data_IF_338066958164
#
_entry.id   IF_338066958164
#
_cell.length_a   1.000
_cell.length_b   1.000
_cell.length_c   1.000
_cell.angle_alpha   90.00
_cell.angle_beta   90.00
_cell.angle_gamma   90.00
#
_symmetry.space_group_name_H-M   'P 1'
#
loop_
_entity.id
_entity.type
_entity.pdbx_description
1 polymer ?
#
# COMPACT_ATOMS: atom_id res chain seq x y z
N UNK A 1 -61.07 13.34 52.67
CA UNK A 1 -60.92 12.84 51.42
C UNK A 1 -60.00 13.20 50.55
N UNK A 2 -59.80 14.29 50.15
CA UNK A 2 -59.23 15.22 49.30
C UNK A 2 -57.56 14.56 49.65
N UNK A 3 -57.29 15.13 50.41
CA UNK A 3 -55.32 14.75 50.87
C UNK A 3 -55.06 13.48 50.32
N UNK A 4 -55.85 12.67 50.05
CA UNK A 4 -55.53 11.47 49.60
C UNK A 4 -55.32 11.22 48.46
N UNK A 5 -56.05 11.50 47.92
CA UNK A 5 -55.93 11.87 46.36
C UNK A 5 -55.12 12.58 45.44
N UNK A 6 -55.04 13.70 46.34
CA UNK A 6 -53.85 14.49 45.76
C UNK A 6 -52.15 14.07 46.13
N UNK A 7 -52.33 13.56 46.95
CA UNK A 7 -51.19 12.67 47.47
C UNK A 7 -50.79 10.72 46.38
N UNK A 8 -51.94 10.53 45.71
CA UNK A 8 -51.83 9.47 45.19
C UNK A 8 -51.40 10.33 43.47
N UNK A 9 -52.05 11.08 43.44
CA UNK A 9 -51.44 11.67 41.79
C UNK A 9 -50.23 12.04 41.54
N UNK A 10 -49.73 13.20 42.79
CA UNK A 10 -48.17 13.42 43.26
C UNK A 10 -47.17 11.94 42.92
N UNK A 11 -47.67 10.61 43.39
CA UNK A 11 -46.80 9.30 43.29
C UNK A 11 -46.78 9.20 41.91
N UNK A 12 -47.95 9.03 40.92
CA UNK A 12 -48.08 8.40 39.67
C UNK A 12 -47.53 9.35 38.81
N UNK A 13 -47.57 10.92 39.41
CA UNK A 13 -46.78 11.44 38.27
C UNK A 13 -44.97 11.68 38.20
N UNK A 14 -44.76 11.34 39.74
CA UNK A 14 -43.62 11.40 39.79
C UNK A 14 -42.65 9.70 39.44
N UNK A 15 -43.38 8.53 39.73
CA UNK A 15 -43.02 7.08 38.68
C UNK A 15 -43.19 7.20 37.31
N UNK A 16 -43.87 8.23 36.78
CA UNK A 16 -44.20 8.19 35.00
C UNK A 16 -42.73 8.68 34.94
N UNK A 17 -42.83 10.29 35.71
CA UNK A 17 -41.55 10.96 35.30
C UNK A 17 -39.92 10.62 35.40
N UNK A 18 -40.08 9.28 36.47
CA UNK A 18 -38.97 8.75 37.07
C UNK A 18 -38.66 7.79 35.56
N UNK A 19 -39.64 6.80 35.17
CA UNK A 19 -39.63 5.95 34.20
C UNK A 19 -39.65 6.87 32.62
N UNK A 20 -39.73 8.15 32.72
CA UNK A 20 -39.21 8.58 31.31
C UNK A 20 -37.52 8.74 31.32
N UNK A 21 -37.20 9.47 32.68
CA UNK A 21 -35.90 10.05 33.08
C UNK A 21 -35.17 8.94 32.36
N UNK A 22 -35.24 8.18 33.10
CA UNK A 22 -34.62 6.11 33.17
C UNK A 22 -34.63 5.83 31.42
N UNK A 23 -35.88 6.25 30.68
CA UNK A 23 -35.56 5.79 29.52
C UNK A 23 -35.39 6.56 28.37
N UNK A 24 -34.94 7.86 28.94
CA UNK A 24 -34.11 8.98 27.90
C UNK A 24 -33.37 8.53 28.65
N UNK A 25 -32.46 8.41 29.24
CA UNK A 25 -30.83 7.80 29.90
C UNK A 25 -30.76 6.43 29.21
N UNK A 26 -31.43 5.61 29.12
CA UNK A 26 -31.04 3.88 28.22
C UNK A 26 -30.96 4.63 26.70
N UNK A 27 -31.66 5.21 25.93
CA UNK A 27 -31.77 5.64 24.72
C UNK A 27 -30.27 6.33 24.74
N UNK A 28 -29.83 7.57 25.80
CA UNK A 28 -28.95 8.46 25.38
C UNK A 28 -27.10 7.44 25.68
N UNK A 29 -27.41 6.86 26.22
CA UNK A 29 -26.23 5.35 26.54
C UNK A 29 -26.21 4.19 25.35
N UNK A 30 -27.02 3.89 24.68
CA UNK A 30 -27.49 2.91 23.81
C UNK A 30 -26.94 3.95 22.15
N UNK A 31 -27.37 5.15 22.27
CA UNK A 31 -27.04 5.65 21.28
C UNK A 31 -24.91 6.09 21.60
N UNK A 32 -24.50 6.34 22.46
CA UNK A 32 -22.98 6.66 22.67
C UNK A 32 -22.45 5.15 22.40
N UNK A 33 -22.78 4.15 23.12
CA UNK A 33 -22.61 2.89 22.92
C UNK A 33 -22.42 2.19 21.21
N UNK A 34 -23.43 2.50 20.71
CA UNK A 34 -23.58 2.36 19.22
C UNK A 34 -22.28 3.49 18.65
N UNK A 35 -22.38 4.77 19.12
CA UNK A 35 -21.47 5.46 18.15
C UNK A 35 -19.93 4.94 18.53
N UNK A 36 -19.76 4.25 19.70
CA UNK A 36 -18.36 4.40 20.18
C UNK A 36 -18.01 2.96 19.68
N UNK A 37 -18.99 2.05 19.29
CA UNK A 37 -18.84 0.79 18.55
C UNK A 37 -18.32 0.75 17.14
N UNK A 38 -19.18 1.90 16.26
CA UNK A 38 -19.18 2.10 14.56
C UNK A 38 -17.59 3.11 14.53
N UNK A 39 -17.31 4.03 15.67
CA UNK A 39 -16.10 4.32 15.34
C UNK A 39 -14.87 3.38 15.50
N UNK A 40 -14.99 2.33 16.58
CA UNK A 40 -13.70 1.75 16.32
C UNK A 40 -13.74 0.54 15.53
N UNK A 41 -15.27 0.07 15.41
CA UNK A 41 -14.79 -0.84 13.40
C UNK A 41 -14.56 -0.48 12.58
N UNK A 42 -15.33 0.92 12.04
CA UNK A 42 -14.61 1.62 11.20
C UNK A 42 -13.01 1.95 10.85
N UNK A 43 -12.57 2.23 12.61
CA UNK A 43 -10.78 2.15 12.50
C UNK A 43 -10.25 0.86 12.16
N UNK A 44 -11.09 -0.44 12.62
CA UNK A 44 -9.88 -1.43 12.07
C UNK A 44 -10.40 -1.65 11.09
N UNK A 45 -11.28 -1.74 10.15
CA UNK A 45 -11.81 -1.22 8.76
C UNK A 45 -10.06 -0.92 8.63
N UNK A 46 -10.14 0.40 8.61
CA UNK A 46 -9.49 1.40 7.94
C UNK A 46 -7.81 0.53 8.06
N UNK A 47 -7.68 0.33 9.19
CA UNK A 47 -6.10 -0.28 9.59
C UNK A 47 -6.18 -1.38 8.65
N UNK A 48 -6.59 -2.93 8.72
CA UNK A 48 -6.62 -3.56 8.05
C UNK A 48 -6.75 -3.35 6.42
N UNK A 49 -7.20 -2.47 5.84
CA UNK A 49 -7.02 -1.65 4.30
C UNK A 49 -5.89 -1.42 4.29
N UNK A 50 -5.40 -0.91 5.18
CA UNK A 50 -4.51 -0.25 5.00
C UNK A 50 -2.51 -0.73 4.91
N UNK A 51 -3.19 -2.06 5.29
CA UNK A 51 -1.97 -3.03 5.21
C UNK A 51 -1.01 -3.43 3.44
N UNK A 52 -2.61 -2.85 2.70
CA UNK A 52 -2.10 -3.30 1.68
C UNK A 52 -1.89 -1.93 0.56
N UNK A 53 -1.94 -0.81 1.31
CA UNK A 53 -1.60 0.44 0.39
C UNK A 53 -0.21 0.67 0.11
N UNK A 54 0.25 1.14 -0.41
CA UNK A 54 -0.16 1.79 -1.60
C UNK A 54 -0.73 0.78 -3.07
N UNK A 55 0.48 -0.06 -2.54
CA UNK A 55 0.53 -1.39 -3.45
C UNK A 55 -0.37 -2.17 -4.26
N UNK A 56 -2.07 -2.49 -3.50
CA UNK A 56 -2.91 -3.26 -4.11
C UNK A 56 -4.13 -2.87 -3.39
N UNK A 57 -4.63 -1.88 -4.34
CA UNK A 57 -5.81 -1.15 -3.67
C UNK A 57 -7.11 -1.80 -3.76
N UNK A 58 -7.02 -2.65 -4.85
CA UNK A 58 -8.24 -3.74 -4.81
C UNK A 58 -8.30 -4.52 -3.24
N UNK A 59 -7.13 -4.89 -3.19
CA UNK A 59 -7.15 -6.03 -1.80
C UNK A 59 -7.26 -5.12 -0.77
N UNK A 60 -6.74 -3.50 -0.55
CA UNK A 60 -7.36 -3.11 0.29
C UNK A 60 -8.12 -2.83 0.86
N UNK A 61 -9.10 -2.24 -0.72
CA UNK A 61 -10.65 -1.75 -0.40
C UNK A 61 -11.57 -3.43 0.14
N UNK A 62 -11.29 -4.39 -0.68
CA UNK A 62 -11.73 -6.02 -0.15
C UNK A 62 -11.46 -6.43 1.05
N UNK A 63 -10.49 -6.18 2.12
CA UNK A 63 -9.79 -6.11 3.15
C UNK A 63 -10.73 -5.22 4.37
N UNK A 64 -10.80 -4.12 3.97
CA UNK A 64 -11.45 -3.07 5.12
C UNK A 64 -13.29 -3.37 5.04
N UNK A 65 -14.25 -4.03 3.59
CA UNK A 65 -15.29 -4.49 3.68
C UNK A 65 -15.14 -5.56 4.36
N UNK A 66 -14.16 -6.38 4.10
CA UNK A 66 -14.17 -7.95 5.13
C UNK A 66 -14.74 -7.84 6.65
N UNK A 67 -13.91 -6.47 6.92
CA UNK A 67 -13.92 -6.56 8.51
C UNK A 67 -15.15 -5.57 8.79
N UNK A 68 -15.86 -4.91 7.95
CA UNK A 68 -17.07 -4.15 8.51
C UNK A 68 -18.09 -5.18 8.24
N UNK A 69 -17.94 -6.53 7.31
CA UNK A 69 -19.00 -7.18 7.44
C UNK A 69 -18.80 -8.20 8.61
N UNK A 70 -17.75 -8.74 8.64
CA UNK A 70 -17.29 -9.52 9.92
C UNK A 70 -17.80 -8.56 11.30
N UNK A 71 -18.11 -7.49 11.49
CA UNK A 71 -18.49 -6.90 12.57
C UNK A 71 -20.10 -6.78 12.67
N UNK A 72 -20.57 -7.27 11.58
CA UNK A 72 -22.36 -7.23 11.70
C UNK A 72 -22.65 -6.36 10.79
N UNK A 73 -22.14 -5.13 9.93
CA UNK A 73 -22.32 -4.26 9.48
C UNK A 73 -22.64 -4.67 7.79
N UNK A 74 -23.58 -3.88 7.38
CA UNK A 74 -23.88 -3.93 5.39
C UNK A 74 -23.12 -2.95 4.92
N UNK A 75 -22.01 -2.87 4.62
CA UNK A 75 -20.92 -2.07 4.16
C UNK A 75 -21.25 -1.95 2.38
N UNK A 76 -21.12 -0.84 2.18
CA UNK A 76 -21.71 -0.10 0.61
C UNK A 76 -20.38 -0.08 0.14
N UNK A 77 -19.94 -0.01 -1.42
CA UNK A 77 -18.67 0.34 -1.92
C UNK A 77 -17.93 1.54 -1.81
N UNK A 78 -18.97 2.45 -1.67
CA UNK A 78 -19.14 3.85 -1.77
C UNK A 78 -18.75 4.13 -0.06
N UNK A 79 -19.05 3.36 0.76
CA UNK A 79 -18.24 3.45 2.09
C UNK A 79 -16.66 3.97 2.09
N UNK A 80 -16.45 3.01 1.33
CA UNK A 80 -14.79 3.28 0.93
C UNK A 80 -13.86 4.11 -0.16
N UNK A 81 -13.48 5.23 0.01
CA UNK A 81 -12.85 5.75 -0.91
C UNK A 81 -10.70 5.81 -0.50
N UNK A 82 -10.42 5.91 -1.90
CA UNK A 82 -9.47 5.75 -1.71
C UNK A 82 -8.67 6.79 -2.45
N UNK A 83 -8.17 7.30 -2.07
CA UNK A 83 -7.21 8.36 -2.64
C UNK A 83 -6.48 8.24 -4.09
N UNK A 84 -5.84 9.17 -4.92
CA UNK A 84 -5.63 9.15 -6.60
C UNK A 84 -4.24 8.37 -6.40
N UNK A 85 -3.47 8.55 -5.20
CA UNK A 85 -2.14 8.36 -5.04
C UNK A 85 -1.88 6.62 -4.71
N UNK A 86 -3.11 6.32 -4.05
CA UNK A 86 -3.37 5.31 -3.23
C UNK A 86 -3.02 4.92 -1.92
N UNK A 87 -2.23 6.31 -1.12
CA UNK A 87 -1.70 6.16 -0.28
C UNK A 87 -2.56 6.30 1.36
N UNK A 88 -3.69 6.66 0.84
CA UNK A 88 -4.71 6.95 2.15
C UNK A 88 -5.88 6.46 1.64
N UNK A 89 -6.68 5.62 2.67
CA UNK A 89 -8.21 5.19 2.70
C UNK A 89 -8.86 6.04 3.54
N UNK A 90 -9.98 6.32 2.73
CA UNK A 90 -11.21 7.05 3.91
C UNK A 90 -12.70 6.02 4.14
N UNK A 91 -12.98 5.12 5.44
CA UNK A 91 -13.99 4.12 5.36
C UNK A 91 -14.60 5.40 6.00
N UNK A 92 -15.84 5.32 5.52
CA UNK A 92 -17.36 6.43 6.56
C UNK A 92 -18.11 5.06 6.45
N UNK A 93 -19.11 4.76 7.46
CA UNK A 93 -20.63 4.05 7.56
C UNK A 93 -21.28 4.82 8.24
N UNK A 94 -22.42 4.67 7.84
CA UNK A 94 -23.72 5.39 8.53
C UNK A 94 -24.64 4.32 8.82
N UNK A 95 -24.65 4.40 10.35
CA UNK A 95 -25.57 3.21 11.31
C UNK A 95 -26.77 4.14 11.70
N UNK A 96 -27.98 3.24 11.26
CA UNK A 96 -29.73 3.44 12.26
C UNK A 96 -30.01 2.78 13.10
N UNK A 97 -29.66 3.72 14.25
CA UNK A 97 -30.12 3.06 15.92
C UNK A 97 -31.36 3.41 16.59
N UNK A 98 -32.68 2.03 16.57
CA UNK A 98 -33.84 2.82 16.86
C UNK A 98 -33.77 3.10 17.86
N UNK A 99 -34.56 4.08 18.24
CA UNK A 99 -34.65 5.01 19.75
C UNK A 99 -36.35 4.26 20.08
N UNK A 100 -36.09 3.80 21.61
CA UNK A 100 -37.48 3.52 22.09
C UNK A 100 -37.98 4.63 22.86
N UNK A 101 -37.43 5.71 23.64
CA UNK A 101 -38.46 6.87 24.22
C UNK A 101 -38.01 8.26 23.20
N UNK A 102 -36.76 8.53 22.74
CA UNK A 102 -36.83 9.55 21.78
C UNK A 102 -37.97 9.09 20.72
N UNK A 103 -38.57 7.99 20.47
CA UNK A 103 -39.97 8.32 19.40
C UNK A 103 -40.98 9.24 19.73
N UNK A 104 -41.39 8.90 21.30
CA UNK A 104 -42.66 9.84 21.95
C UNK A 104 -42.53 11.44 21.48
N UNK A 105 -40.98 11.65 21.00
CA UNK A 105 -41.19 13.10 20.85
C UNK A 105 -40.66 13.40 19.15
N UNK A 106 -41.04 12.31 18.20
CA UNK A 106 -41.01 12.47 16.79
C UNK A 106 -39.98 11.27 16.23
N UNK A 107 -38.60 11.09 16.94
CA UNK A 107 -37.57 10.70 16.20
C UNK A 107 -37.72 8.87 16.68
N UNK A 108 -38.02 8.02 15.20
CA UNK A 108 -37.91 7.12 15.04
C UNK A 108 -36.81 6.09 15.15
N UNK A 109 -35.53 6.79 14.48
CA UNK A 109 -34.31 6.42 14.71
C UNK A 109 -33.19 7.60 14.63
N UNK A 110 -32.13 7.29 15.02
CA UNK A 110 -31.08 7.68 15.17
C UNK A 110 -29.77 7.54 14.23
N UNK A 111 -29.47 8.45 13.65
CA UNK A 111 -28.80 8.14 12.26
C UNK A 111 -27.04 8.51 13.18
N UNK A 112 -26.10 8.02 12.94
CA UNK A 112 -24.57 8.03 13.33
C UNK A 112 -23.73 8.12 11.83
N UNK A 113 -23.03 8.88 11.39
CA UNK A 113 -21.96 8.47 11.02
C UNK A 113 -20.75 8.36 11.70
N UNK A 114 -19.68 7.20 11.30
CA UNK A 114 -18.41 7.22 11.65
C UNK A 114 -17.45 7.31 10.36
N UNK A 115 -16.46 8.06 10.55
CA UNK A 115 -15.51 8.00 9.44
C UNK A 115 -13.67 7.86 10.23
N UNK A 116 -13.23 7.01 9.77
CA UNK A 116 -11.71 6.99 10.15
C UNK A 116 -10.80 6.86 8.97
N UNK A 117 -9.90 7.80 8.86
CA UNK A 117 -8.54 7.37 7.59
C UNK A 117 -7.49 7.09 8.05
N UNK A 118 -6.97 5.80 7.49
CA UNK A 118 -5.58 5.82 7.33
C UNK A 118 -4.89 5.97 6.00
N UNK A 119 -3.60 6.55 6.72
CA UNK A 119 -2.66 7.20 5.72
C UNK A 119 -1.71 6.50 5.98
N UNK A 120 -0.47 6.34 4.68
CA UNK A 120 0.19 5.43 4.93
C UNK A 120 1.70 6.09 4.59
N UNK A 121 2.42 6.74 5.05
CA UNK A 121 3.69 7.54 4.68
C UNK A 121 5.01 5.98 4.56
N UNK A 122 5.31 5.44 3.16
CA UNK A 122 6.57 4.64 3.51
C UNK A 122 7.61 5.96 3.51
N UNK A 123 8.63 4.90 4.53
CA UNK A 123 9.52 5.24 4.50
C UNK A 123 10.66 3.95 3.67
N UNK A 124 11.59 4.84 3.91
CA UNK A 124 12.48 3.79 3.07
C UNK A 124 12.07 3.22 1.77
N UNK A 125 13.17 2.07 1.21
CA UNK A 125 12.66 1.86 0.18
C UNK A 125 13.83 0.19 0.06
N UNK A 126 13.66 -1.14 0.61
CA UNK A 126 14.41 -2.08 0.58
C UNK A 126 13.95 -2.86 -0.84
N UNK A 127 14.81 -3.87 -1.15
CA UNK A 127 14.54 -4.63 -2.42
C UNK A 127 13.25 -5.21 -2.62
N UNK A 128 12.90 -5.37 -4.11
CA UNK A 128 11.81 -5.68 -4.66
C UNK A 128 11.91 -6.96 -5.64
N UNK A 129 11.06 -7.72 -4.75
CA UNK A 129 10.52 -9.21 -5.28
C UNK A 129 10.33 -9.12 -7.03
N UNK A 130 9.63 -8.29 -7.93
CA UNK A 130 8.93 -7.91 -8.80
C UNK A 130 9.24 -6.19 -8.90
N UNK A 131 8.99 -5.94 -10.89
CA UNK A 131 8.74 -4.65 -11.40
C UNK A 131 8.09 -4.80 -12.02
N UNK A 132 7.37 -3.66 -12.55
CA UNK A 132 6.94 -3.74 -13.94
C UNK A 132 7.82 -3.65 -15.16
N UNK A 133 7.51 -3.85 -16.41
CA UNK A 133 8.87 -4.06 -17.16
C UNK A 133 8.83 -3.02 -17.60
N UNK A 134 7.87 -1.87 -17.66
CA UNK A 134 8.10 -0.08 -18.02
C UNK A 134 8.80 0.61 -17.04
N UNK A 135 8.87 0.06 -16.30
CA UNK A 135 9.92 0.05 -15.21
C UNK A 135 11.51 0.54 -15.14
N UNK A 136 11.49 -1.27 -15.83
CA UNK A 136 12.93 -1.70 -16.19
C UNK A 136 13.54 -0.92 -17.21
N UNK A 137 14.60 -0.43 -17.13
CA UNK A 137 15.29 0.39 -18.62
C UNK A 137 16.15 -0.53 -19.24
N UNK A 138 16.67 -1.49 -18.64
CA UNK A 138 17.65 -2.93 -19.05
C UNK A 138 17.70 -4.02 -18.76
N UNK A 139 18.34 -4.61 -19.08
CA UNK A 139 18.90 -6.20 -17.68
C UNK A 139 19.91 -6.25 -18.07
N UNK A 140 20.90 -7.25 -17.26
CA UNK A 140 21.93 -7.73 -17.45
C UNK A 140 22.49 -8.83 -16.38
N UNK A 141 23.88 -9.54 -16.86
CA UNK A 141 23.92 -10.09 -16.16
C UNK A 141 24.53 -10.30 -15.01
N UNK A 142 23.41 -10.77 -14.06
CA UNK A 142 24.11 -10.95 -12.40
C UNK A 142 25.72 -11.29 -12.26
N UNK A 143 26.67 -10.59 -11.93
CA UNK A 143 27.70 -10.90 -11.25
C UNK A 143 27.90 -11.06 -9.45
N UNK A 144 28.42 -12.38 -8.99
CA UNK A 144 28.54 -12.69 -7.50
C UNK A 144 29.23 -11.63 -7.19
N UNK A 145 30.42 -10.78 -8.16
CA UNK A 145 30.82 -9.66 -7.10
C UNK A 145 30.46 -8.19 -7.18
N UNK A 146 29.18 -8.30 -7.39
CA UNK A 146 28.37 -6.70 -7.61
C UNK A 146 28.54 -6.42 -6.34
N UNK A 147 29.29 -5.49 -6.05
CA UNK A 147 29.39 -4.30 -4.82
C UNK A 147 28.70 -3.07 -5.01
N UNK A 148 27.92 -2.21 -3.89
CA UNK A 148 27.69 -1.71 -4.04
C UNK A 148 28.54 0.18 -3.92
N UNK A 149 27.96 0.66 -4.90
CA UNK A 149 29.47 1.61 -5.27
C UNK A 149 30.83 1.46 -6.24
N UNK A 150 30.70 0.21 -6.57
CA UNK A 150 31.60 -0.33 -7.90
C UNK A 150 31.21 0.06 -9.05
N UNK A 151 32.22 1.09 -9.92
CA UNK A 151 32.24 1.42 -10.56
C UNK A 151 31.94 0.56 -12.16
N UNK A 152 31.02 0.30 -13.08
CA UNK A 152 31.05 -0.69 -14.17
C UNK A 152 31.05 0.17 -15.99
N UNK A 153 31.16 -0.35 -16.31
CA UNK A 153 31.38 -0.31 -18.00
C UNK A 153 30.03 -0.95 -18.92
N UNK A 154 29.16 -0.86 -18.79
CA UNK A 154 27.76 -1.57 -19.66
C UNK A 154 28.02 -1.27 -21.41
N UNK A 155 27.50 -2.11 -21.82
CA UNK A 155 28.23 -2.39 -23.17
C UNK A 155 26.88 -2.99 -24.04
N UNK A 156 26.30 -2.39 -25.36
CA UNK A 156 25.13 -3.28 -26.06
C UNK A 156 25.53 -4.51 -26.48
N UNK A 157 24.49 -5.41 -25.80
CA UNK A 157 24.46 -6.51 -25.89
C UNK A 157 24.76 -6.95 -27.88
N UNK A 158 24.77 -5.97 -28.72
CA UNK A 158 24.94 -6.30 -30.35
C UNK A 158 26.52 -5.81 -30.56
N UNK A 159 27.47 -5.65 -29.52
CA UNK A 159 28.98 -5.59 -29.76
C UNK A 159 29.38 -6.96 -29.67
N UNK A 160 29.95 -7.11 -30.61
CA UNK A 160 30.71 -8.63 -31.05
C UNK A 160 31.98 -8.79 -29.85
N UNK A 161 33.02 -7.54 -30.00
CA UNK A 161 33.95 -7.34 -29.35
C UNK A 161 34.15 -6.70 -27.84
N UNK A 162 33.14 -8.05 -26.81
CA UNK A 162 33.23 -6.83 -25.51
C UNK A 162 34.27 -7.93 -24.61
N UNK A 163 34.82 -7.49 -24.02
CA UNK A 163 35.80 -7.47 -22.75
C UNK A 163 35.41 -8.53 -22.03
N UNK A 164 35.97 -9.46 -21.69
CA UNK A 164 35.31 -10.28 -20.30
C UNK A 164 35.11 -9.89 -19.12
N UNK A 165 35.79 -8.68 -18.69
CA UNK A 165 35.10 -8.04 -17.44
C UNK A 165 34.24 -7.33 -17.80
N UNK A 166 33.42 -6.53 -18.96
CA UNK A 166 32.23 -5.75 -19.44
C UNK A 166 31.29 -6.67 -19.43
N UNK A 167 29.88 -5.13 -19.12
CA UNK A 167 28.63 -6.15 -19.16
C UNK A 167 28.09 -6.35 -20.01
N UNK A 168 27.39 -6.65 -20.76
CA UNK A 168 26.39 -6.72 -21.72
C UNK A 168 25.28 -6.13 -20.89
N UNK A 169 23.81 -5.25 -21.81
CA UNK A 169 22.79 -4.84 -21.63
C UNK A 169 21.72 -5.39 -22.41
N UNK A 170 20.74 -6.11 -22.26
CA UNK A 170 19.68 -7.01 -22.99
C UNK A 170 18.31 -5.93 -22.90
N UNK A 171 17.34 -6.38 -23.54
CA UNK A 171 16.10 -5.35 -23.44
C UNK A 171 14.81 -6.71 -23.05
N UNK A 172 14.34 -6.43 -22.09
CA UNK A 172 13.55 -7.60 -21.43
C UNK A 172 12.13 -7.43 -22.63
N UNK A 173 11.83 -8.19 -22.94
CA UNK A 173 10.34 -8.17 -24.42
C UNK A 173 9.29 -8.57 -23.39
N UNK A 174 9.05 -9.57 -22.60
CA UNK A 174 8.11 -10.17 -21.30
C UNK A 174 8.49 -11.04 -20.50
N UNK A 175 7.92 -11.50 -19.61
CA UNK A 175 6.23 -10.74 -19.19
C UNK A 175 6.16 -9.56 -18.80
N UNK A 176 4.90 -8.77 -18.59
CA UNK A 176 4.70 -7.36 -18.45
C UNK A 176 4.96 -6.62 -17.40
N UNK A 177 4.65 -8.25 -16.05
CA UNK A 177 5.76 -8.01 -14.63
C UNK A 177 6.85 -8.93 -13.98
N UNK A 178 7.79 -8.67 -14.07
CA UNK A 178 8.69 -9.31 -13.95
C UNK A 178 8.77 -9.23 -12.38
N UNK A 179 9.44 -10.84 -12.16
CA UNK A 179 9.21 -11.57 -10.46
C UNK A 179 10.59 -12.20 -10.45
N UNK A 180 11.25 -11.70 -9.56
CA UNK A 180 12.83 -13.30 -9.11
C UNK A 180 12.05 -14.17 -9.25
N UNK A 181 13.04 -15.31 -10.26
CA UNK A 181 12.57 -16.53 -10.41
C UNK A 181 12.28 -17.09 -11.64
N UNK A 182 11.39 -15.72 -11.85
CA UNK A 182 10.76 -16.10 -13.19
C UNK A 182 11.93 -16.39 -14.72
N UNK A 183 11.63 -16.31 -15.56
CA UNK A 183 12.17 -16.72 -16.94
C UNK A 183 11.20 -15.62 -18.10
N UNK A 184 12.27 -14.89 -18.06
CA UNK A 184 12.10 -13.35 -19.36
C UNK A 184 12.73 -13.51 -20.75
N UNK A 185 12.07 -13.30 -21.74
CA UNK A 185 12.43 -12.70 -22.82
C UNK A 185 13.06 -12.17 -23.31
N UNK A 186 14.56 -11.95 -23.81
CA UNK A 186 15.39 -11.16 -23.94
C UNK A 186 15.54 -10.87 -25.57
N UNK A 187 15.97 -9.43 -25.92
CA UNK A 187 16.39 -9.12 -26.40
C UNK A 187 17.26 -8.36 -27.45
N UNK A 188 17.94 -8.49 -28.22
CA UNK A 188 19.57 -7.25 -28.52
C UNK A 188 18.99 -5.82 -27.69
N UNK A 189 19.77 -5.29 -27.18
CA UNK A 189 19.80 -4.08 -27.25
C UNK A 189 21.02 -3.44 -27.95
N UNK A 190 21.28 -2.78 -29.07
CA UNK A 190 21.73 -2.54 -30.10
C UNK A 190 22.49 -1.37 -29.66
N UNK A 191 21.84 -0.59 -29.16
CA UNK A 191 22.32 1.14 -28.75
C UNK A 191 22.10 1.53 -27.16
N UNK A 192 22.77 2.10 -26.54
CA UNK A 192 22.91 2.91 -25.43
C UNK A 192 22.22 4.25 -25.12
N UNK A 193 22.28 4.67 -26.62
CA UNK A 193 22.09 6.29 -26.27
C UNK A 193 21.20 7.35 -25.93
N UNK A 194 20.01 6.24 -25.69
CA UNK A 194 18.73 6.96 -24.99
C UNK A 194 19.34 7.15 -23.06
N UNK A 195 20.09 6.68 -22.96
CA UNK A 195 21.34 6.43 -21.41
C UNK A 195 22.25 7.49 -21.14
N UNK A 196 22.42 8.31 -22.14
CA UNK A 196 23.67 9.86 -22.15
C UNK A 196 23.35 10.35 -21.03
N UNK A 197 22.34 10.42 -20.48
CA UNK A 197 22.04 11.62 -18.86
C UNK A 197 22.40 10.62 -17.75
N UNK A 198 22.92 11.89 -17.07
CA UNK A 198 22.93 11.32 -15.62
C UNK A 198 21.66 11.29 -15.10
N UNK A 199 21.34 9.86 -14.49
CA UNK A 199 20.02 9.12 -13.42
C UNK A 199 20.17 8.64 -13.48
N UNK A 200 18.97 7.54 -12.70
CA UNK A 200 19.47 6.54 -12.24
C UNK A 200 18.17 5.38 -12.52
N UNK A 201 18.42 4.45 -13.19
CA UNK A 201 17.34 3.35 -13.99
C UNK A 201 17.64 1.82 -12.79
N UNK A 202 16.36 1.63 -13.31
CA UNK A 202 16.22 0.06 -12.79
C UNK A 202 16.59 -0.49 -13.91
N UNK A 203 16.92 -1.53 -13.20
CA UNK A 203 17.88 -2.92 -14.13
C UNK A 203 17.50 -4.11 -13.65
N UNK A 204 17.13 -4.72 -14.27
CA UNK A 204 17.00 -6.84 -13.94
C UNK A 204 18.09 -7.31 -14.46
N UNK A 205 18.13 -8.21 -12.73
CA UNK A 205 19.62 -8.87 -12.89
C UNK A 205 19.02 -10.47 -13.50
N UNK A 206 20.19 -10.81 -14.33
CA UNK A 206 19.50 -12.17 -14.81
C UNK A 206 20.38 -13.09 -14.81
N UNK A 207 20.30 -14.55 -14.49
CA UNK A 207 21.32 -15.36 -14.42
C UNK A 207 20.22 -16.62 -15.96
N UNK A 208 21.34 -17.80 -15.65
CA UNK A 208 20.99 -18.88 -17.13
C UNK A 208 20.23 -18.34 -18.24
N UNK A 209 21.46 -17.36 -18.74
CA UNK A 209 20.95 -17.11 -20.36
C UNK A 209 21.53 -17.70 -21.52
N UNK A 210 19.70 -18.57 -22.01
CA UNK A 210 19.91 -19.91 -22.82
C UNK A 210 19.37 -19.46 -24.34
N UNK A 211 20.16 -18.77 -25.01
CA UNK A 211 19.67 -17.89 -26.38
C UNK A 211 18.97 -17.05 -25.76
N UNK A 212 17.65 -16.73 -26.46
CA UNK A 212 16.78 -15.39 -25.88
C UNK A 212 15.65 -15.30 -24.46
N UNK A 213 16.35 -16.10 -23.77
CA UNK A 213 15.85 -16.15 -22.32
C UNK A 213 16.67 -16.58 -21.28
N UNK A 214 16.65 -15.49 -20.14
CA UNK A 214 17.27 -15.65 -18.90
C UNK A 214 16.17 -15.39 -18.02
N UNK A 215 16.63 -16.48 -16.77
CA UNK A 215 16.34 -16.54 -15.35
C UNK A 215 16.16 -14.69 -14.52
N UNK A 216 15.75 -14.34 -14.18
CA UNK A 216 15.68 -13.35 -13.65
C UNK A 216 15.98 -13.46 -11.80
N UNK A 217 17.41 -13.13 -11.49
CA UNK A 217 17.93 -13.68 -9.94
C UNK A 217 17.74 -12.63 -9.23
N UNK A 218 17.77 -11.13 -9.69
CA UNK A 218 17.00 -10.09 -8.61
C UNK A 218 16.72 -8.50 -9.70
N UNK A 219 17.19 -7.40 -8.96
CA UNK A 219 16.37 -5.93 -9.53
C UNK A 219 17.56 -5.28 -8.69
N UNK A 220 18.34 -3.81 -9.58
CA UNK A 220 19.43 -3.14 -9.43
C UNK A 220 18.70 -1.72 -9.55
N UNK A 221 19.16 -0.34 -8.90
CA UNK A 221 19.23 0.43 -9.13
C UNK A 221 20.69 0.98 -9.72
N UNK A 222 20.91 1.09 -10.62
CA UNK A 222 22.11 1.88 -11.40
C UNK A 222 22.45 3.43 -11.85
N UNK A 223 23.09 4.16 -11.03
CA UNK A 223 23.57 5.23 -10.95
C UNK A 223 24.30 5.58 -12.46
N UNK A 224 23.90 6.42 -13.49
CA UNK A 224 24.57 6.27 -14.36
C UNK A 224 25.41 7.60 -14.57
N UNK A 225 26.75 8.12 -15.06
CA UNK A 225 27.32 8.63 -15.40
C UNK A 225 27.54 9.53 -16.48
N UNK A 226 26.15 8.23 -17.52
CA UNK A 226 26.80 9.30 -18.80
C UNK A 226 27.33 7.64 -20.09
N UNK A 227 27.38 8.36 -21.00
CA UNK A 227 28.22 7.80 -21.77
C UNK A 227 30.03 7.77 -22.11
N UNK A 228 30.52 7.25 -22.14
CA UNK A 228 32.14 7.49 -22.38
C UNK A 228 32.48 7.79 -24.08
N UNK A 229 33.58 8.06 -24.11
CA UNK A 229 34.22 8.26 -25.50
C UNK A 229 33.47 7.16 -26.74
N UNK A 230 33.69 5.75 -26.14
CA UNK A 230 32.80 4.66 -27.00
C UNK A 230 31.63 4.59 -26.78
N UNK A 231 31.02 5.53 -27.05
CA UNK A 231 29.58 5.24 -26.32
C UNK A 231 28.95 4.12 -25.40
N UNK A 232 30.06 3.57 -23.95
CA UNK A 232 29.68 2.75 -23.33
C UNK A 232 28.68 3.28 -22.26
N UNK A 233 28.02 2.81 -21.00
CA UNK A 233 26.99 3.60 -20.53
C UNK A 233 27.98 3.24 -18.88
N UNK A 234 28.51 4.55 -18.17
CA UNK A 234 29.23 4.32 -17.27
C UNK A 234 28.18 4.34 -16.23
N UNK A 235 29.03 3.97 -15.20
CA UNK A 235 28.12 4.56 -13.68
C UNK A 235 28.51 3.33 -12.27
N UNK A 236 27.34 3.75 -11.37
CA UNK A 236 28.05 2.16 -10.25
C UNK A 236 26.68 1.64 -9.36
N UNK A 237 26.80 0.59 -9.56
CA UNK A 237 25.37 -0.01 -8.98
C UNK A 237 25.11 0.73 -7.28
N UNK A 238 23.88 1.61 -7.01
CA UNK A 238 23.92 2.25 -5.80
C UNK A 238 23.21 0.66 -4.75
N UNK A 239 21.87 -0.07 -5.44
CA UNK A 239 21.61 -0.82 -4.84
C UNK A 239 21.55 -2.20 -5.95
N UNK A 240 21.80 -3.12 -5.08
CA UNK A 240 21.29 -4.91 -5.75
C UNK A 240 20.40 -5.46 -4.84
N UNK A 241 19.62 -6.29 -5.60
CA UNK A 241 19.39 -7.44 -4.64
C UNK A 241 19.11 -8.56 -5.77
N UNK A 242 19.63 -8.90 -5.02
CA UNK A 242 20.27 -10.47 -5.58
C UNK A 242 19.36 -12.20 -5.09
N UNK A 243 18.82 -13.07 -5.00
CA UNK A 243 18.25 -14.51 -4.82
C UNK A 243 19.53 -14.56 -3.92
N UNK A 244 18.61 -15.03 -2.78
CA UNK A 244 19.89 -15.61 -1.35
C UNK A 244 20.77 -14.56 -0.84
N UNK A 245 20.88 -13.41 -1.03
CA UNK A 245 21.25 -12.49 -0.24
C UNK A 245 20.72 -11.67 0.97
N UNK A 246 20.97 -11.52 1.92
CA UNK A 246 20.34 -11.18 2.94
C UNK A 246 19.35 -9.34 2.46
N UNK A 247 18.22 -9.54 2.79
CA UNK A 247 17.57 -8.20 2.91
C UNK A 247 17.98 -7.11 3.33
N UNK A 248 18.90 -6.42 3.07
CA UNK A 248 19.42 -4.88 4.18
C UNK A 248 18.30 -3.86 3.91
N UNK A 249 17.97 -3.53 5.14
CA UNK A 249 16.72 -2.11 5.20
C UNK A 249 18.34 -0.95 5.22
N UNK A 250 17.66 0.14 4.00
CA UNK A 250 18.80 1.30 4.62
C UNK A 250 17.46 2.41 4.75
N UNK A 251 18.39 3.14 5.56
CA UNK A 251 17.41 4.99 6.08
C UNK A 251 17.05 5.35 4.83
N UNK A 252 16.46 6.25 5.37
CA UNK A 252 15.32 7.32 4.36
C UNK A 252 16.00 8.29 3.34
N UNK A 253 17.11 8.75 3.94
CA UNK A 253 17.95 9.27 2.97
C UNK A 253 18.61 8.61 1.83
N UNK A 254 18.48 7.11 1.83
CA UNK A 254 18.89 6.16 1.05
C UNK A 254 18.58 5.99 -0.11
N UNK A 255 16.91 6.56 0.34
CA UNK A 255 15.47 5.67 -0.63
C UNK A 255 15.18 6.56 -2.04
N UNK A 256 14.88 5.73 -2.92
CA UNK A 256 14.70 5.99 -4.25
C UNK A 256 13.46 5.59 -4.80
N UNK A 257 12.35 5.30 -3.45
CA UNK A 257 10.87 4.93 -4.36
C UNK A 257 10.78 3.75 -5.06
N UNK A 258 11.31 2.86 -5.02
CA UNK A 258 10.73 1.13 -5.84
C UNK A 258 10.05 0.99 -5.25
N UNK A 259 8.58 1.34 -5.96
CA UNK A 259 6.87 0.42 -5.50
C UNK A 259 7.01 -0.83 -5.04
N UNK A 260 7.52 -1.09 -3.89
CA UNK A 260 7.16 -2.15 -3.25
C UNK A 260 8.43 -2.89 -2.06
N UNK A 261 8.83 -1.18 -1.38
CA UNK A 261 10.29 -2.06 -1.05
C UNK A 261 10.42 -1.04 0.48
N UNK A 262 9.31 -0.59 0.94
CA UNK A 262 9.56 0.28 1.89
C UNK A 262 8.69 -0.32 3.78
N UNK A 263 9.37 0.07 4.50
CA UNK A 263 8.45 0.03 6.02
C UNK A 263 7.48 0.86 5.81
N UNK A 264 6.16 0.23 5.49
CA UNK A 264 4.81 1.37 5.88
C UNK A 264 4.45 1.52 7.20
N UNK A 265 4.65 3.00 7.46
CA UNK A 265 4.18 3.26 8.92
C UNK A 265 2.34 3.64 8.39
N UNK A 266 1.96 3.10 9.12
CA UNK A 266 0.79 3.71 9.00
C UNK A 266 -0.25 4.18 9.98
N UNK A 267 -0.67 5.57 9.61
CA UNK A 267 -1.70 6.66 10.92
C UNK A 267 -2.68 6.30 10.22
N UNK A 268 -3.35 6.63 11.30
CA UNK A 268 -5.05 6.44 11.36
C UNK A 268 -5.79 7.57 12.32
N UNK A 269 -6.60 8.28 11.32
CA UNK A 269 -6.86 9.15 12.15
C UNK A 269 -8.77 9.25 12.44
#
# INVERSE_FOLDING_TARGET
MASKNMRVSWLIGGVVGLFFLLGLFWDVWQSYSARVSLERDVKIAAEAGAKFLPYKLKDARDAALTVLKSRGLTPKPEYISLSPDGKSMKVSVISEVTAYVAWIFGSRSMKFEASSTAEVSIKGGGPVDQLNLKDVSFALKAYSDFKPGQNVIIWSSGDSDVPSYAIKAWKITEPSILKVNDKSSLSPMDSLMSFKEEKVYYVAMLEDIEGNRAKIKGFAAFKSTGLNAQARLTGQFIRTHIENKPKNMLPEINDFGLVGGGAAEIKIH
#
